data_IF_420625538169
#
_entry.id   IF_420625538169
#
_cell.length_a   1.000
_cell.length_b   1.000
_cell.length_c   1.000
_cell.angle_alpha   90.00
_cell.angle_beta   90.00
_cell.angle_gamma   90.00
#
_symmetry.space_group_name_H-M   'P 1'
#
loop_
_entity.id
_entity.type
_entity.pdbx_description
1 polymer ?
#
# COMPACT_ATOMS: atom_id res chain seq x y z
N UNK A 1 -52.78 -5.95 -50.39
CA UNK A 1 -51.90 -6.27 -49.07
C UNK A 1 -52.19 -7.49 -48.09
N UNK A 2 -52.09 -8.53 -46.85
CA UNK A 2 -52.71 -9.29 -46.55
C UNK A 2 -52.20 -8.99 -45.09
N UNK A 3 -53.63 -8.24 -44.37
CA UNK A 3 -53.72 -7.85 -42.58
C UNK A 3 -53.15 -9.16 -41.88
N UNK A 4 -52.12 -8.93 -41.27
CA UNK A 4 -51.52 -9.78 -40.54
C UNK A 4 -51.76 -9.54 -39.02
N UNK A 5 -52.80 -10.26 -38.36
CA UNK A 5 -53.32 -10.02 -36.67
C UNK A 5 -51.69 -10.39 -35.95
N UNK A 6 -51.16 -9.13 -35.29
CA UNK A 6 -49.89 -9.54 -34.25
C UNK A 6 -50.74 -10.71 -33.52
N UNK A 7 -50.02 -11.25 -33.28
CA UNK A 7 -49.69 -12.98 -32.70
C UNK A 7 -49.62 -12.25 -30.97
N UNK A 8 -50.31 -13.42 -30.79
CA UNK A 8 -50.64 -13.07 -28.78
C UNK A 8 -49.43 -13.00 -27.72
N UNK A 9 -48.48 -13.36 -29.10
CA UNK A 9 -46.61 -13.40 -27.90
C UNK A 9 -46.02 -12.12 -28.49
N UNK A 10 -46.11 -11.62 -29.85
CA UNK A 10 -45.76 -10.84 -30.27
C UNK A 10 -46.52 -9.50 -29.56
N UNK A 11 -48.05 -9.58 -29.26
CA UNK A 11 -48.71 -8.63 -28.64
C UNK A 11 -48.13 -8.78 -26.99
N UNK A 12 -47.53 -9.53 -26.77
CA UNK A 12 -46.98 -9.57 -25.03
C UNK A 12 -45.57 -9.30 -25.34
N UNK A 13 -44.48 -9.47 -26.44
CA UNK A 13 -43.40 -8.82 -26.42
C UNK A 13 -43.31 -7.34 -26.21
N UNK A 14 -44.35 -6.46 -27.25
CA UNK A 14 -44.20 -5.65 -26.70
C UNK A 14 -44.99 -4.69 -25.72
N UNK A 15 -45.85 -5.51 -25.05
CA UNK A 15 -46.29 -4.80 -23.75
C UNK A 15 -45.06 -4.57 -23.02
N UNK A 16 -44.22 -6.07 -22.62
CA UNK A 16 -43.12 -5.75 -22.16
C UNK A 16 -41.86 -4.77 -22.47
N UNK A 17 -41.53 -4.32 -23.65
CA UNK A 17 -40.43 -4.08 -24.29
C UNK A 17 -41.55 -2.50 -23.76
N UNK A 18 -42.17 -2.10 -23.94
CA UNK A 18 -42.70 -0.54 -23.42
C UNK A 18 -43.14 -0.82 -22.43
N UNK A 19 -42.85 -1.52 -21.32
CA UNK A 19 -43.03 -1.44 -19.75
C UNK A 19 -41.49 -0.89 -19.31
N UNK A 20 -40.85 -1.88 -19.83
CA UNK A 20 -39.08 -1.66 -19.64
C UNK A 20 -38.67 -0.46 -19.71
N UNK A 21 -39.37 0.03 -21.00
CA UNK A 21 -38.62 1.34 -21.76
C UNK A 21 -39.56 2.22 -20.55
N UNK A 22 -40.31 2.19 -20.42
CA UNK A 22 -40.95 3.06 -18.94
C UNK A 22 -39.97 3.18 -18.06
N UNK A 23 -40.11 1.71 -17.27
CA UNK A 23 -38.70 2.13 -16.14
C UNK A 23 -37.54 1.85 -16.58
N UNK A 24 -37.08 2.45 -17.60
CA UNK A 24 -35.55 3.34 -18.24
C UNK A 24 -35.63 4.58 -18.57
N UNK A 25 -36.99 5.00 -18.58
CA UNK A 25 -36.64 6.23 -19.16
C UNK A 25 -37.34 7.49 -17.85
N UNK A 26 -37.45 6.67 -16.49
CA UNK A 26 -37.21 6.74 -15.00
C UNK A 26 -35.63 6.70 -14.42
N UNK A 27 -35.44 5.64 -15.03
CA UNK A 27 -33.51 5.25 -14.49
C UNK A 27 -32.75 6.42 -15.22
N UNK A 28 -33.08 6.89 -16.12
CA UNK A 28 -31.74 7.60 -16.79
C UNK A 28 -32.34 8.94 -16.26
N UNK A 29 -33.20 9.42 -15.47
CA UNK A 29 -33.39 10.97 -15.01
C UNK A 29 -32.41 10.84 -13.88
N UNK A 30 -32.15 10.29 -12.97
CA UNK A 30 -31.06 9.76 -11.80
C UNK A 30 -29.62 9.14 -12.05
N UNK A 31 -29.83 8.18 -13.20
CA UNK A 31 -28.43 7.51 -13.40
C UNK A 31 -27.40 8.71 -13.31
N UNK A 32 -27.40 9.51 -14.29
CA UNK A 32 -26.06 10.88 -13.77
C UNK A 32 -25.53 11.14 -12.67
N UNK A 33 -26.74 11.40 -12.03
CA UNK A 33 -26.41 12.07 -10.53
C UNK A 33 -26.19 10.92 -9.80
N UNK A 34 -26.63 9.86 -9.78
CA UNK A 34 -25.80 8.24 -8.83
C UNK A 34 -24.75 8.32 -9.48
N UNK A 35 -24.03 8.43 -11.01
CA UNK A 35 -22.56 8.28 -11.31
C UNK A 35 -21.76 9.44 -10.64
N UNK A 36 -22.56 10.55 -10.30
CA UNK A 36 -21.68 11.52 -10.21
C UNK A 36 -21.09 11.76 -8.64
N UNK A 37 -21.90 11.32 -7.76
CA UNK A 37 -21.62 10.55 -6.51
C UNK A 37 -20.80 9.05 -6.20
N UNK A 38 -20.80 8.69 -6.93
CA UNK A 38 -19.93 7.85 -7.17
C UNK A 38 -18.60 8.18 -7.50
N UNK A 39 -18.71 8.54 -8.59
CA UNK A 39 -17.28 9.21 -9.06
C UNK A 39 -17.20 10.20 -7.82
N UNK A 40 -17.49 11.39 -7.47
CA UNK A 40 -17.07 11.95 -5.63
C UNK A 40 -16.53 11.26 -4.64
N UNK A 41 -17.11 10.02 -4.62
CA UNK A 41 -16.94 9.34 -3.65
C UNK A 41 -15.27 8.39 -3.89
N UNK A 42 -14.96 8.01 -5.27
CA UNK A 42 -14.33 7.34 -5.54
C UNK A 42 -12.68 8.55 -5.06
N UNK A 43 -13.28 9.92 -5.93
CA UNK A 43 -12.26 11.07 -5.80
C UNK A 43 -11.94 11.51 -4.27
N UNK A 44 -13.02 11.54 -3.21
CA UNK A 44 -12.68 11.68 -1.96
C UNK A 44 -11.93 10.75 -1.45
N UNK A 45 -12.13 9.41 -1.64
CA UNK A 45 -10.73 8.41 -1.09
C UNK A 45 -9.45 8.60 -1.91
N UNK A 46 -9.54 8.60 -2.71
CA UNK A 46 -8.45 9.06 -3.58
C UNK A 46 -7.52 10.23 -3.38
N UNK A 47 -8.18 11.13 -2.94
CA UNK A 47 -7.89 12.37 -2.48
C UNK A 47 -6.73 11.79 -0.96
N UNK A 48 -7.86 10.94 -0.48
CA UNK A 48 -7.03 11.01 1.02
C UNK A 48 -6.28 9.61 0.79
N UNK A 49 -6.19 8.67 -0.07
CA UNK A 49 -4.89 8.00 -0.94
C UNK A 49 -3.73 8.63 -1.06
N UNK A 50 -3.86 9.46 -1.81
CA UNK A 50 -2.25 10.17 -2.38
C UNK A 50 -2.35 11.34 -1.51
N UNK A 51 -3.21 11.80 -0.51
CA UNK A 51 -2.53 12.91 1.01
C UNK A 51 -1.69 12.15 1.73
N UNK A 52 -2.00 10.86 1.74
CA UNK A 52 -1.11 10.22 2.54
C UNK A 52 0.53 9.30 2.11
N UNK A 53 0.35 9.76 1.24
CA UNK A 53 1.76 9.67 -0.10
C UNK A 53 2.70 10.86 -0.56
N UNK A 54 2.21 12.19 -0.41
CA UNK A 54 2.60 13.20 -0.64
C UNK A 54 3.03 13.92 1.03
N UNK A 55 4.23 13.73 1.07
CA UNK A 55 4.64 14.06 2.79
C UNK A 55 4.74 15.94 2.81
N UNK A 56 4.42 16.14 3.73
CA UNK A 56 3.87 17.42 4.28
C UNK A 56 2.82 18.66 4.09
N UNK A 57 2.67 19.25 4.89
CA UNK A 57 1.44 20.56 5.12
C UNK A 57 1.57 21.44 3.85
N UNK A 58 1.87 21.17 2.76
CA UNK A 58 2.16 22.30 1.84
C UNK A 58 0.98 22.52 1.01
N UNK A 59 0.58 23.89 0.75
CA UNK A 59 -0.31 24.31 -0.61
C UNK A 59 -0.12 23.55 -2.04
N UNK A 60 1.41 23.11 -1.93
CA UNK A 60 1.71 22.44 -3.31
C UNK A 60 1.50 20.86 -3.21
N UNK A 61 1.47 19.90 -2.17
CA UNK A 61 1.04 18.92 -1.75
C UNK A 61 -0.04 18.43 -2.03
N UNK A 62 -1.26 19.25 -1.05
CA UNK A 62 -2.24 19.77 -1.21
C UNK A 62 -3.21 20.34 -2.96
N UNK A 63 -2.64 20.60 -3.59
CA UNK A 63 -3.14 21.24 -4.93
C UNK A 63 -2.55 19.45 -5.98
N UNK A 64 -2.14 19.18 -5.70
CA UNK A 64 -1.67 17.58 -6.34
C UNK A 64 -2.46 16.81 -5.92
N UNK A 65 -2.88 16.63 -4.59
CA UNK A 65 -3.89 15.40 -4.13
C UNK A 65 -5.23 15.63 -4.72
N UNK A 66 -5.55 16.95 -4.72
CA UNK A 66 -6.89 17.43 -5.43
C UNK A 66 -6.69 17.45 -6.87
N UNK A 67 -5.33 17.83 -7.75
CA UNK A 67 -5.61 17.93 -9.16
C UNK A 67 -5.93 16.12 -9.56
N UNK A 68 -4.86 15.46 -8.89
CA UNK A 68 -5.03 13.85 -8.92
C UNK A 68 -6.46 12.97 -8.75
N UNK A 69 -6.88 13.73 -7.97
CA UNK A 69 -7.98 13.13 -7.85
C UNK A 69 -9.82 13.46 -8.21
N UNK A 70 -9.50 14.73 -8.89
CA UNK A 70 -10.27 15.38 -9.92
C UNK A 70 -10.15 14.63 -10.96
N UNK A 71 -9.09 14.49 -11.57
CA UNK A 71 -8.28 13.45 -13.05
C UNK A 71 -8.86 12.17 -12.79
N UNK A 72 -8.72 11.67 -11.71
CA UNK A 72 -9.54 10.60 -11.03
C UNK A 72 -10.72 10.46 -11.68
N UNK A 73 -11.79 11.13 -10.74
CA UNK A 73 -12.82 11.41 -10.65
C UNK A 73 -13.66 11.67 -11.96
N UNK A 74 -13.32 12.75 -12.98
CA UNK A 74 -13.55 12.71 -14.31
C UNK A 74 -13.12 11.84 -15.22
N UNK A 75 -12.33 11.01 -15.08
CA UNK A 75 -11.93 9.69 -16.17
C UNK A 75 -12.55 9.08 -15.53
N UNK A 76 -13.38 8.48 -14.30
CA UNK A 76 -14.21 7.37 -13.47
C UNK A 76 -15.16 7.56 -14.70
N UNK A 77 -16.21 9.13 -13.74
CA UNK A 77 -17.35 9.23 -14.37
C UNK A 77 -17.27 9.45 -16.17
N UNK A 78 -16.73 9.78 -16.57
CA UNK A 78 -16.67 9.97 -17.86
C UNK A 78 -16.47 8.25 -18.59
N UNK A 79 -15.35 7.65 -18.40
CA UNK A 79 -15.58 6.19 -18.56
C UNK A 79 -16.99 5.58 -18.35
N UNK A 80 -17.77 5.47 -17.12
CA UNK A 80 -18.94 4.80 -17.36
C UNK A 80 -20.11 5.42 -17.92
N UNK A 81 -19.82 6.91 -18.08
CA UNK A 81 -21.26 7.34 -18.72
C UNK A 81 -20.73 7.44 -20.37
N UNK A 82 -19.53 7.16 -21.07
CA UNK A 82 -19.69 6.26 -22.17
C UNK A 82 -20.19 5.04 -22.44
N UNK A 83 -19.76 3.93 -21.29
CA UNK A 83 -20.33 2.53 -21.07
C UNK A 83 -21.36 2.48 -21.46
N UNK A 84 -22.52 3.14 -20.75
CA UNK A 84 -23.75 3.55 -20.22
C UNK A 84 -24.63 3.55 -21.29
N UNK A 85 -24.45 4.00 -22.08
CA UNK A 85 -24.68 5.18 -23.66
C UNK A 85 -24.63 4.08 -24.62
N UNK A 86 -23.10 3.59 -25.17
CA UNK A 86 -22.51 3.10 -25.96
C UNK A 86 -23.03 1.11 -25.76
N UNK A 87 -22.82 0.67 -25.05
CA UNK A 87 -22.47 -1.00 -24.54
C UNK A 87 -24.13 -1.27 -25.03
N UNK A 88 -24.61 -0.80 -24.28
CA UNK A 88 -26.45 -1.35 -24.42
C UNK A 88 -26.89 -1.30 -25.93
N UNK A 89 -26.40 0.16 -26.69
CA UNK A 89 -26.70 0.69 -27.87
C UNK A 89 -26.12 -0.55 -29.16
N UNK A 90 -25.30 -1.21 -29.17
CA UNK A 90 -24.52 -1.72 -29.79
C UNK A 90 -25.35 -3.33 -30.44
N UNK A 91 -25.34 -3.31 -31.81
CA UNK A 91 -26.27 -4.12 -32.11
C UNK A 91 -25.38 -4.71 -32.95
N UNK A 92 -24.15 -5.04 -32.93
CA UNK A 92 -23.23 -5.89 -34.01
C UNK A 92 -22.37 -6.66 -32.51
N UNK A 93 -22.15 -8.07 -32.81
CA UNK A 93 -21.22 -9.18 -32.28
C UNK A 93 -19.97 -8.23 -31.92
N UNK A 94 -19.47 -8.24 -32.92
CA UNK A 94 -18.08 -7.61 -32.93
C UNK A 94 -17.70 -6.33 -32.07
N UNK A 95 -19.29 -5.13 -32.63
CA UNK A 95 -18.84 -4.14 -31.71
C UNK A 95 -19.24 -4.25 -29.83
N UNK A 96 -19.91 -5.37 -29.45
CA UNK A 96 -20.25 -5.74 -28.21
C UNK A 96 -19.04 -6.32 -27.47
N UNK A 97 -18.34 -7.18 -28.62
CA UNK A 97 -17.07 -7.57 -27.92
C UNK A 97 -16.33 -6.50 -27.66
N UNK A 98 -15.89 -5.95 -28.96
CA UNK A 98 -14.83 -4.89 -29.13
C UNK A 98 -15.10 -3.72 -27.66
N UNK A 99 -16.61 -3.36 -27.50
CA UNK A 99 -16.19 -2.58 -26.49
C UNK A 99 -16.53 -3.14 -25.39
N UNK A 100 -16.77 -4.45 -24.99
CA UNK A 100 -16.91 -5.43 -23.78
C UNK A 100 -15.40 -5.43 -23.12
N UNK A 101 -14.49 -5.74 -24.40
CA UNK A 101 -13.27 -5.98 -24.09
C UNK A 101 -12.42 -4.46 -23.59
N UNK A 102 -13.05 -3.46 -24.03
CA UNK A 102 -12.44 -1.78 -23.87
C UNK A 102 -13.48 -1.52 -22.42
N UNK A 103 -14.38 -2.15 -21.84
CA UNK A 103 -15.03 -2.01 -20.26
C UNK A 103 -13.67 -2.95 -19.62
N UNK A 104 -13.49 -4.50 -19.98
CA UNK A 104 -12.30 -5.16 -18.69
C UNK A 104 -11.31 -4.30 -19.20
N UNK A 105 -10.45 -3.70 -20.08
CA UNK A 105 -9.23 -3.17 -19.70
C UNK A 105 -9.59 -1.60 -19.37
N UNK A 106 -10.51 -0.80 -19.32
CA UNK A 106 -10.41 0.04 -18.69
C UNK A 106 -10.90 0.24 -17.18
N UNK A 107 -11.74 -0.99 -16.62
CA UNK A 107 -12.42 -1.34 -15.33
C UNK A 107 -10.92 -1.82 -14.38
N UNK A 108 -9.92 -2.28 -15.49
CA UNK A 108 -8.69 -2.93 -14.85
C UNK A 108 -7.33 -1.81 -14.59
N UNK A 109 -7.76 -0.88 -15.55
CA UNK A 109 -6.87 0.41 -15.89
C UNK A 109 -7.23 1.46 -14.24
N UNK A 110 -8.65 1.67 -14.12
CA UNK A 110 -9.44 2.32 -13.12
C UNK A 110 -8.58 1.59 -11.62
N UNK A 111 -8.78 0.32 -11.77
CA UNK A 111 -8.17 -0.38 -10.55
C UNK A 111 -6.92 -0.35 -9.90
N UNK A 112 -6.45 -0.14 -11.17
CA UNK A 112 -4.44 -0.09 -10.74
C UNK A 112 -4.33 0.92 -10.63
N UNK A 113 -5.06 2.42 -10.96
CA UNK A 113 -5.20 3.47 -10.44
C UNK A 113 -5.43 3.60 -9.16
N UNK A 114 -6.94 3.31 -8.44
CA UNK A 114 -7.48 4.35 -7.70
C UNK A 114 -7.58 3.10 -6.73
N UNK A 115 -8.02 2.15 -7.05
CA UNK A 115 -8.61 0.91 -5.87
C UNK A 115 -7.50 0.81 -4.67
N UNK A 116 -5.80 0.46 -4.97
CA UNK A 116 -5.25 0.87 -3.77
C UNK A 116 -5.09 1.79 -2.83
N UNK A 117 -5.36 2.99 -3.60
CA UNK A 117 -5.04 4.71 -2.74
C UNK A 117 -6.35 4.32 -1.84
N UNK A 118 -7.60 3.90 -2.48
CA UNK A 118 -8.66 3.74 -1.57
C UNK A 118 -8.95 2.82 -0.74
N UNK A 119 -8.34 1.58 -0.69
CA UNK A 119 -8.24 0.88 -0.04
C UNK A 119 -6.90 1.56 1.13
N UNK A 120 -6.15 2.18 0.80
CA UNK A 120 -5.05 3.09 1.49
C UNK A 120 -6.01 3.76 2.56
N UNK A 121 -7.05 4.60 1.92
CA UNK A 121 -7.94 5.74 2.44
C UNK A 121 -8.82 5.17 3.75
N UNK A 122 -9.53 3.81 3.14
CA UNK A 122 -10.14 3.01 4.38
C UNK A 122 -9.46 2.10 5.07
N UNK A 123 -7.91 1.61 5.64
CA UNK A 123 -7.69 1.10 6.05
C UNK A 123 -6.23 1.16 6.39
N UNK A 124 -5.36 2.33 5.67
CA UNK A 124 -4.31 2.42 5.74
C UNK A 124 -3.26 2.79 7.35
N UNK A 125 -4.18 3.42 8.24
CA UNK A 125 -3.58 3.15 9.69
C UNK A 125 -3.92 2.21 10.50
N UNK A 126 -5.07 1.26 10.26
CA UNK A 126 -4.75 -0.19 10.64
C UNK A 126 -4.03 -1.26 10.29
N UNK A 127 -3.64 -0.90 9.14
CA UNK A 127 -2.35 -1.86 8.51
C UNK A 127 -0.96 -0.92 8.84
N UNK A 128 -0.41 0.11 9.29
CA UNK A 128 0.37 0.71 9.61
C UNK A 128 0.42 -0.17 11.08
N UNK A 129 -1.05 0.13 12.01
CA UNK A 129 -0.74 -0.81 13.63
C UNK A 129 -0.22 -1.71 13.29
N UNK A 130 -1.07 -2.89 12.11
CA UNK A 130 -0.20 -4.12 11.87
C UNK A 130 1.17 -4.17 11.95
N UNK A 131 1.66 -3.50 11.00
CA UNK A 131 3.22 -3.07 10.97
C UNK A 131 4.10 -3.65 12.22
N UNK A 132 3.55 -1.90 12.71
CA UNK A 132 3.97 -2.04 14.04
C UNK A 132 3.91 -3.41 15.16
N UNK A 133 2.58 -3.70 15.48
CA UNK A 133 2.35 -4.77 15.87
C UNK A 133 3.07 -6.24 15.52
N UNK A 134 3.32 -6.22 14.41
CA UNK A 134 4.40 -7.03 13.89
C UNK A 134 6.37 -7.35 14.31
N UNK A 135 6.31 -5.64 14.39
CA UNK A 135 7.65 -5.24 14.48
C UNK A 135 7.90 -5.35 15.80
N UNK A 136 7.14 -5.41 16.98
CA UNK A 136 7.07 -5.65 18.41
C UNK A 136 6.99 -7.17 18.67
N UNK A 137 6.83 -7.84 17.73
CA UNK A 137 6.43 -9.53 18.09
C UNK A 137 7.98 -9.85 17.59
N UNK A 138 8.66 -9.22 16.64
CA UNK A 138 9.75 -9.54 15.76
C UNK A 138 11.23 -9.16 16.87
N UNK A 139 10.98 -7.95 17.76
CA UNK A 139 11.89 -7.30 18.93
C UNK A 139 11.65 -8.51 19.67
N UNK A 140 10.09 -8.58 20.38
CA UNK A 140 10.03 -9.27 21.67
C UNK A 140 10.53 -10.71 21.61
N UNK A 141 10.53 -11.43 20.42
CA UNK A 141 11.11 -12.80 19.99
C UNK A 141 13.09 -12.92 20.19
N UNK A 142 13.81 -11.27 19.66
CA UNK A 142 14.48 -11.02 19.38
C UNK A 142 15.94 -10.86 21.02
N UNK A 143 14.56 -10.36 21.55
CA UNK A 143 14.98 -9.71 23.25
C UNK A 143 14.88 -10.87 23.99
N UNK A 144 13.92 -12.00 23.90
CA UNK A 144 14.04 -12.88 25.05
C UNK A 144 15.04 -14.23 23.97
N UNK A 145 15.32 -14.15 23.15
CA UNK A 145 16.32 -15.11 22.10
C UNK A 145 17.58 -14.35 22.78
N UNK A 146 17.88 -13.10 23.06
CA UNK A 146 19.17 -12.75 23.60
C UNK A 146 19.31 -12.79 25.08
N UNK A 147 18.46 -12.60 25.58
CA UNK A 147 18.15 -12.88 27.53
C UNK A 147 19.03 -14.29 27.35
N UNK A 148 17.68 -15.20 26.76
CA UNK A 148 18.07 -16.81 27.29
C UNK A 148 19.29 -17.18 26.82
N UNK A 149 20.16 -16.38 25.82
CA UNK A 149 21.41 -17.32 26.09
C UNK A 149 22.52 -16.64 26.73
N UNK A 150 22.30 -15.40 26.87
CA UNK A 150 22.96 -14.89 27.91
C UNK A 150 23.35 -15.23 29.59
N UNK A 151 21.59 -15.93 29.74
CA UNK A 151 21.04 -16.25 31.49
C UNK A 151 21.75 -18.02 30.81
N UNK A 152 21.83 -18.72 29.73
CA UNK A 152 22.75 -19.70 29.44
C UNK A 152 24.06 -19.68 29.53
N UNK A 153 24.72 -18.67 28.85
CA UNK A 153 26.08 -18.58 29.42
C UNK A 153 26.50 -18.24 31.56
N UNK A 154 25.26 -17.96 32.07
CA UNK A 154 25.07 -18.19 32.88
C UNK A 154 25.65 -19.54 33.80
N UNK A 155 24.95 -20.44 33.21
CA UNK A 155 25.32 -21.95 33.21
C UNK A 155 26.85 -21.78 34.24
N UNK A 156 27.36 -21.89 33.13
CA UNK A 156 29.36 -21.47 32.82
C UNK A 156 29.92 -21.51 34.08
N UNK A 157 29.06 -20.39 34.67
CA UNK A 157 29.69 -20.16 36.08
C UNK A 157 29.88 -21.31 37.32
N UNK A 158 29.05 -22.58 36.95
CA UNK A 158 28.87 -23.88 38.03
C UNK A 158 30.03 -24.59 36.84
N UNK A 159 30.22 -24.19 35.78
CA UNK A 159 31.30 -25.51 34.75
C UNK A 159 32.51 -25.04 35.79
N UNK A 160 33.23 -23.32 35.47
CA UNK A 160 34.27 -23.04 36.01
C UNK A 160 34.29 -23.43 37.50
N UNK A 161 33.34 -22.66 38.11
CA UNK A 161 33.38 -23.57 40.31
C UNK A 161 33.66 -25.20 39.81
N UNK A 162 32.95 -25.71 39.52
CA UNK A 162 33.39 -27.42 39.18
C UNK A 162 35.16 -27.64 38.90
N UNK A 163 35.76 -27.39 37.75
CA UNK A 163 36.34 -27.08 37.55
C UNK A 163 37.61 -26.40 38.37
N UNK A 164 37.56 -25.23 38.99
CA UNK A 164 37.76 -24.80 40.08
C UNK A 164 38.48 -25.68 41.60
N UNK A 165 37.05 -26.31 41.75
CA UNK A 165 37.35 -27.14 43.32
C UNK A 165 38.15 -28.37 42.87
N UNK A 166 37.84 -28.94 41.40
CA UNK A 166 38.78 -30.05 41.15
C UNK A 166 40.03 -29.78 40.67
N UNK A 167 40.84 -28.40 40.86
CA UNK A 167 42.26 -28.30 41.48
C UNK A 167 42.67 -27.75 42.74
N UNK A 168 41.08 -27.40 43.90
CA UNK A 168 41.63 -26.86 44.71
C UNK A 168 41.72 -28.76 45.30
N UNK A 169 41.30 -29.47 45.51
CA UNK A 169 41.18 -30.94 45.66
C UNK A 169 42.25 -32.10 45.71
N UNK A 170 43.11 -31.28 44.38
CA UNK A 170 44.40 -32.12 44.01
C UNK A 170 45.29 -31.75 44.46
N UNK A 171 45.15 -30.14 44.96
CA UNK A 171 45.80 -29.32 45.79
C UNK A 171 46.37 -29.57 47.16
N UNK A 172 45.01 -30.05 47.87
CA UNK A 172 44.74 -30.71 48.91
C UNK A 172 46.07 -32.22 49.51
N UNK A 173 45.58 -32.95 47.86
CA UNK A 173 46.26 -33.66 47.72
C UNK A 173 48.02 -34.24 47.88
N UNK A 174 48.49 -33.22 46.85
CA UNK A 174 49.64 -32.87 46.91
C UNK A 174 50.04 -32.10 47.94
N UNK A 175 49.40 -31.49 48.81
CA UNK A 175 50.11 -30.65 50.18
C UNK A 175 50.18 -32.03 51.25
N UNK A 176 49.30 -33.40 50.79
CA UNK A 176 49.39 -34.07 51.93
C UNK A 176 50.52 -35.07 51.51
N UNK A 177 50.82 -35.05 50.23
CA UNK A 177 51.87 -35.85 49.87
C UNK A 177 50.83 -37.26 48.79
N UNK A 178 49.94 -37.53 48.67
CA UNK A 178 48.94 -38.33 48.62
C UNK A 178 49.12 -38.57 46.96
N UNK A 179 49.49 -36.97 46.21
CA UNK A 179 49.66 -36.93 44.78
C UNK A 179 50.98 -37.34 44.17
N UNK A 180 51.89 -36.77 44.46
CA UNK A 180 53.07 -36.82 43.90
C UNK A 180 54.11 -37.97 45.12
N UNK A 181 53.98 -38.31 46.08
CA UNK A 181 54.40 -39.11 47.16
C UNK A 181 55.89 -38.03 47.82
N UNK A 182 55.61 -36.48 47.77
CA UNK A 182 56.34 -35.84 48.90
C UNK A 182 55.18 -34.65 48.84
N UNK A 183 54.93 -34.61 50.33
CA UNK A 183 54.32 -34.03 51.00
C UNK A 183 54.52 -32.34 51.08
N UNK A 184 54.19 -31.60 50.35
CA UNK A 184 54.50 -29.99 50.55
C UNK A 184 54.18 -28.93 49.53
N UNK A 185 54.33 -27.79 49.79
CA UNK A 185 53.64 -26.32 48.87
C UNK A 185 54.84 -26.49 47.42
N UNK A 186 55.16 -27.86 46.84
CA UNK A 186 55.92 -27.90 45.67
C UNK A 186 55.62 -27.15 44.46
N UNK A 187 56.15 -27.66 43.55
CA UNK A 187 56.16 -26.75 41.91
C UNK A 187 54.42 -27.49 41.47
N UNK A 188 54.20 -28.75 41.66
CA UNK A 188 52.80 -29.51 41.66
C UNK A 188 51.94 -28.38 42.39
N UNK A 189 51.80 -27.92 43.55
CA UNK A 189 51.34 -27.52 44.42
C UNK A 189 50.80 -25.99 43.94
N UNK A 190 51.81 -25.67 43.29
CA UNK A 190 51.96 -23.86 43.07
C UNK A 190 51.35 -24.07 41.78
N UNK A 191 51.36 -24.47 40.89
CA UNK A 191 50.81 -24.97 39.86
C UNK A 191 49.23 -24.36 39.64
N UNK A 192 48.71 -25.68 40.54
CA UNK A 192 47.33 -26.26 41.17
C UNK A 192 46.39 -24.96 41.70
N UNK A 193 47.15 -24.24 42.34
CA UNK A 193 46.72 -23.42 43.19
C UNK A 193 46.99 -21.92 41.88
N UNK A 194 47.63 -21.97 41.10
CA UNK A 194 47.56 -20.69 40.32
C UNK A 194 46.27 -20.71 39.26
N UNK A 195 46.16 -22.12 38.97
CA UNK A 195 45.14 -22.14 38.11
C UNK A 195 43.40 -22.72 38.51
N UNK A 196 43.21 -22.49 39.95
CA UNK A 196 41.85 -22.51 41.03
C UNK A 196 41.93 -20.88 41.40
N UNK A 197 43.01 -20.46 41.01
CA UNK A 197 42.84 -18.74 41.01
C UNK A 197 42.46 -18.00 39.66
N UNK A 198 43.34 -18.68 39.00
CA UNK A 198 43.00 -17.91 37.46
C UNK A 198 41.26 -18.30 37.66
N UNK A 199 40.59 -19.59 37.55
CA UNK A 199 39.34 -19.83 37.18
C UNK A 199 38.35 -18.70 38.94
N UNK A 200 38.66 -18.72 39.74
CA UNK A 200 38.20 -17.94 40.51
C UNK A 200 37.85 -16.53 39.77
N UNK A 201 39.20 -16.03 39.53
CA UNK A 201 38.94 -14.95 38.84
C UNK A 201 37.86 -14.72 37.71
N UNK A 202 37.78 -15.71 36.64
CA UNK A 202 36.08 -16.11 35.93
C UNK A 202 35.49 -15.99 36.40
N UNK A 203 34.90 -17.25 37.49
CA UNK A 203 34.21 -17.16 38.31
C UNK A 203 33.11 -15.63 38.74
N UNK A 204 34.72 -14.79 39.47
CA UNK A 204 34.06 -13.50 39.93
C UNK A 204 33.08 -12.60 38.90
N UNK A 205 34.22 -13.17 37.04
CA UNK A 205 33.67 -11.51 35.61
C UNK A 205 32.55 -12.52 35.71
N UNK A 206 31.99 -13.85 35.62
CA UNK A 206 30.86 -14.01 35.13
C UNK A 206 29.58 -13.65 35.69
N UNK A 207 29.78 -14.06 37.43
CA UNK A 207 28.48 -13.91 38.37
C UNK A 207 28.51 -11.96 38.03
N UNK A 208 29.52 -10.95 37.65
CA UNK A 208 29.27 -9.72 37.70
C UNK A 208 28.99 -9.19 36.76
N UNK A 209 28.31 -9.88 35.47
CA UNK A 209 27.30 -9.90 34.32
C UNK A 209 25.64 -9.78 35.30
N UNK A 210 25.57 -10.69 35.94
CA UNK A 210 24.20 -11.19 35.99
C UNK A 210 23.30 -10.05 36.10
N UNK A 211 23.69 -9.29 37.22
CA UNK A 211 22.83 -7.64 37.16
C UNK A 211 22.72 -7.38 35.90
N UNK A 212 23.55 -6.96 35.56
CA UNK A 212 23.82 -5.92 34.06
C UNK A 212 22.86 -6.64 32.95
N UNK A 213 22.96 -8.09 32.95
CA UNK A 213 22.07 -8.92 32.12
C UNK A 213 20.47 -8.68 32.62
N UNK A 214 19.93 -8.76 33.63
CA UNK A 214 18.58 -8.44 34.07
C UNK A 214 18.32 -6.87 34.05
N UNK A 215 19.19 -6.12 34.47
CA UNK A 215 19.06 -4.46 34.32
C UNK A 215 18.50 -3.90 32.85
N UNK A 216 19.51 -4.51 31.86
CA UNK A 216 19.38 -4.72 30.18
C UNK A 216 17.93 -5.46 29.68
N UNK A 217 17.49 -6.60 30.15
CA UNK A 217 16.39 -7.29 29.68
C UNK A 217 14.75 -6.48 30.46
N UNK A 218 14.87 -5.94 31.97
CA UNK A 218 14.04 -4.82 32.01
C UNK A 218 13.86 -3.91 31.36
N UNK A 219 14.93 -3.13 30.97
CA UNK A 219 14.73 -1.95 30.30
C UNK A 219 14.17 -2.27 28.92
N UNK A 220 14.61 -3.52 28.41
CA UNK A 220 13.93 -4.21 27.03
C UNK A 220 12.49 -4.28 27.15
N UNK A 221 11.93 -4.86 28.27
CA UNK A 221 10.65 -5.19 28.30
C UNK A 221 9.49 -3.51 28.74
N UNK A 222 10.64 -2.47 29.20
CA UNK A 222 9.98 -1.39 29.43
C UNK A 222 9.69 -1.00 28.08
N UNK A 223 10.93 -0.57 27.03
CA UNK A 223 10.84 -0.22 26.08
C UNK A 223 9.47 -0.61 25.06
N UNK A 224 9.42 -2.32 25.29
CA UNK A 224 8.89 -2.76 24.46
C UNK A 224 7.18 -2.58 25.07
N UNK A 225 6.93 -2.66 26.26
CA UNK A 225 5.60 -2.00 27.11
C UNK A 225 4.96 -0.47 26.47
N UNK A 226 6.29 0.48 26.03
CA UNK A 226 6.00 1.57 25.39
C UNK A 226 5.60 1.51 23.86
N UNK A 227 5.96 0.58 23.59
CA UNK A 227 6.11 0.33 21.96
C UNK A 227 4.74 -0.15 21.64
N UNK A 228 3.84 -1.25 22.49
CA UNK A 228 2.63 -1.50 22.56
C UNK A 228 1.74 -0.81 23.14
N UNK A 229 1.72 0.91 23.60
CA UNK A 229 1.30 1.54 23.76
C UNK A 229 1.04 2.35 22.93
N UNK A 230 1.89 2.82 22.29
CA UNK A 230 2.29 3.64 20.65
C UNK A 230 1.30 2.67 19.70
N UNK A 231 0.56 1.68 20.08
CA UNK A 231 -0.05 0.69 18.92
C UNK A 231 -1.25 1.09 19.08
N UNK A 232 -2.24 1.20 20.31
CA UNK A 232 -3.36 1.33 20.95
C UNK A 232 -3.75 2.68 21.47
N UNK A 233 -2.71 3.59 21.21
CA UNK A 233 -3.07 5.10 21.35
C UNK A 233 -3.98 6.16 20.24
N UNK A 234 -4.47 6.79 20.47
CA UNK A 234 -5.62 7.58 20.04
C UNK A 234 -4.81 8.44 18.85
N UNK A 235 -4.76 8.90 17.59
CA UNK A 235 -4.34 9.57 17.02
C UNK A 235 -3.97 9.14 15.56
N UNK A 236 -3.29 10.03 15.10
CA UNK A 236 -2.80 9.18 13.38
C UNK A 236 -1.48 8.58 14.21
N UNK A 237 -1.01 7.58 13.19
CA UNK A 237 -0.52 6.49 13.26
C UNK A 237 0.91 6.71 12.73
N UNK A 238 1.08 8.13 11.65
CA UNK A 238 2.23 8.49 11.38
C UNK A 238 3.05 9.23 12.43
N UNK A 239 2.03 10.06 12.96
CA UNK A 239 3.00 10.79 14.63
C UNK A 239 3.50 9.89 15.59
N UNK A 240 2.70 8.48 16.06
CA UNK A 240 3.22 7.53 16.48
C UNK A 240 4.62 6.96 15.86
N UNK A 241 4.38 6.55 14.98
CA UNK A 241 5.65 6.10 14.20
C UNK A 241 6.87 6.72 14.00
N UNK A 242 6.99 7.66 14.11
CA UNK A 242 8.33 8.26 14.87
C UNK A 242 8.70 7.96 15.64
N UNK A 243 7.86 8.22 16.92
CA UNK A 243 8.58 7.32 18.23
C UNK A 243 8.52 6.22 18.48
N UNK A 244 7.74 5.27 17.71
CA UNK A 244 8.08 3.92 17.39
C UNK A 244 9.30 3.70 16.91
N UNK A 245 10.05 4.67 16.02
CA UNK A 245 11.53 4.46 15.36
C UNK A 245 12.13 4.71 16.33
N UNK A 246 12.60 5.61 16.94
CA UNK A 246 13.26 6.05 18.68
C UNK A 246 13.30 4.56 19.53
N UNK A 247 12.21 4.69 19.75
CA UNK A 247 12.26 3.09 20.69
C UNK A 247 12.34 1.68 20.16
N UNK A 248 12.47 1.65 18.36
CA UNK A 248 12.94 0.94 17.88
C UNK A 248 14.43 0.88 18.01
N UNK A 249 14.89 1.49 17.72
CA UNK A 249 16.67 2.23 17.89
C UNK A 249 17.31 1.93 18.92
N UNK A 250 16.33 2.44 20.34
CA UNK A 250 16.97 1.94 21.68
C UNK A 250 16.67 0.52 22.07
N UNK A 251 15.93 -0.56 21.18
CA UNK A 251 15.43 -1.53 21.85
C UNK A 251 16.54 -2.39 20.86
N UNK A 252 17.10 -2.22 20.20
CA UNK A 252 17.96 -2.55 18.77
C UNK A 252 19.53 -2.12 19.74
N UNK A 253 20.00 -0.94 20.85
CA UNK A 253 20.75 -0.83 21.75
C UNK A 253 20.57 -1.95 22.93
N UNK A 254 19.49 -2.11 23.84
CA UNK A 254 19.61 -3.19 24.57
C UNK A 254 20.06 -3.96 24.36
N UNK A 255 19.56 -4.94 22.89
CA UNK A 255 19.86 -6.56 22.75
C UNK A 255 21.27 -6.31 21.91
N UNK A 256 21.52 -5.41 21.74
CA UNK A 256 23.17 -5.36 21.38
C UNK A 256 24.31 -5.72 22.48
N UNK A 257 23.67 -4.74 24.14
CA UNK A 257 24.15 -4.83 24.82
C UNK A 257 23.71 -6.44 25.68
N UNK A 258 22.88 -6.79 25.14
CA UNK A 258 22.55 -8.34 26.37
C UNK A 258 23.29 -9.46 25.27
N UNK A 259 23.73 -9.32 23.59
CA UNK A 259 25.33 -9.79 23.25
C UNK A 259 26.41 -9.63 23.47
N UNK A 260 26.66 -8.11 24.11
CA UNK A 260 27.91 -7.80 24.65
C UNK A 260 28.02 -8.47 26.04
N UNK A 261 27.05 -8.54 27.05
CA UNK A 261 27.80 -9.13 28.78
C UNK A 261 27.55 -10.28 28.09
N UNK A 262 27.89 -11.42 26.93
CA UNK A 262 27.24 -12.69 26.99
C UNK A 262 29.02 -13.35 27.02
N UNK A 263 29.06 -13.87 28.30
CA UNK A 263 30.44 -14.68 28.81
C UNK A 263 31.04 -15.71 28.05
N UNK A 264 29.99 -16.26 26.54
CA UNK A 264 30.60 -17.70 26.45
C UNK A 264 31.81 -17.83 25.72
N UNK A 265 32.08 -16.56 24.90
CA UNK A 265 33.63 -16.38 24.31
C UNK A 265 34.64 -16.08 25.13
N UNK A 266 34.37 -15.54 26.24
CA UNK A 266 35.53 -15.24 27.52
C UNK A 266 35.47 -16.77 28.41
N UNK A 267 34.54 -17.41 28.39
CA UNK A 267 34.68 -18.77 28.97
C UNK A 267 36.07 -19.53 27.68
N UNK A 268 35.14 -19.51 26.63
CA UNK A 268 35.65 -20.46 25.50
C UNK A 268 37.03 -20.57 25.08
N UNK A 269 37.72 -18.60 25.11
CA UNK A 269 38.81 -18.53 25.64
C UNK A 269 39.98 -19.00 26.80
N UNK A 270 38.98 -18.73 27.68
CA UNK A 270 39.97 -19.06 29.24
C UNK A 270 40.23 -20.85 29.32
N UNK A 271 39.10 -21.28 28.79
CA UNK A 271 39.22 -22.75 28.37
C UNK A 271 40.50 -23.19 27.16
N UNK A 272 41.08 -22.54 26.83
CA UNK A 272 41.93 -22.82 25.73
C UNK A 272 43.60 -22.29 26.20
N UNK A 273 42.85 -21.03 26.81
CA UNK A 273 44.69 -20.37 27.61
C UNK A 273 45.15 -21.60 28.55
N UNK A 274 43.95 -22.03 29.40
CA UNK A 274 44.23 -22.69 30.46
C UNK A 274 44.95 -23.87 30.23
N UNK A 275 45.43 -24.71 28.52
CA UNK A 275 46.01 -25.58 27.55
C UNK A 275 47.19 -25.52 27.24
N UNK A 276 47.04 -24.13 27.08
CA UNK A 276 48.31 -23.39 26.21
C UNK A 276 49.58 -22.57 27.20
N UNK A 277 48.64 -22.51 28.51
CA UNK A 277 49.98 -21.54 29.86
C UNK A 277 50.26 -22.91 30.59
N UNK A 278 51.57 -23.65 30.75
CA UNK A 278 52.00 -24.20 31.16
C UNK A 278 53.71 -24.25 30.93
N UNK A 279 54.13 -23.71 31.43
CA UNK A 279 55.50 -22.99 31.83
C UNK A 279 55.80 -24.28 33.11
N UNK A 280 56.00 -24.94 32.70
CA UNK A 280 56.48 -26.56 33.39
C UNK A 280 57.47 -25.72 34.56
N UNK A 281 57.74 -25.64 35.76
CA UNK A 281 58.05 -25.52 37.02
C UNK A 281 59.59 -26.20 37.30
N UNK A 282 60.77 -24.95 37.73
CA UNK A 282 61.55 -26.13 38.28
C UNK A 282 61.53 -27.14 39.71
N UNK A 283 61.90 -28.83 39.45
CA UNK A 283 61.31 -29.63 39.92
C UNK A 283 62.33 -29.55 41.37
N UNK A 284 61.31 -29.15 42.35
CA UNK A 284 61.96 -29.01 43.88
C UNK A 284 62.21 -30.35 44.36
N UNK A 285 62.29 -31.62 43.84
CA UNK A 285 62.82 -32.78 44.37
C UNK A 285 64.10 -33.03 45.10
N UNK A 286 64.21 -33.43 46.58
CA UNK A 286 65.22 -33.37 46.75
C UNK A 286 66.56 -34.72 46.30
N UNK A 287 65.50 -35.85 45.98
CA UNK A 287 66.12 -36.90 45.74
C UNK A 287 66.08 -36.88 43.64
N UNK A 288 66.29 -37.82 43.10
CA UNK A 288 66.14 -38.21 41.42
C UNK A 288 64.92 -38.64 41.63
N UNK A 289 64.83 -39.40 42.42
CA UNK A 289 63.03 -40.08 42.17
C UNK A 289 61.89 -39.54 42.79
N UNK A 290 62.23 -38.56 43.71
CA UNK A 290 61.30 -37.46 44.00
C UNK A 290 61.44 -36.49 42.62
N UNK A 291 62.09 -36.74 41.73
CA UNK A 291 61.77 -35.69 41.02
C UNK A 291 61.32 -36.12 39.56
N UNK A 292 61.40 -37.64 39.38
CA UNK A 292 60.70 -38.53 38.49
C UNK A 292 59.84 -38.37 39.02
N UNK A 293 58.98 -39.31 40.11
CA UNK A 293 57.26 -39.02 40.65
C UNK A 293 57.06 -37.84 40.83
N UNK A 294 57.63 -36.41 40.67
CA UNK A 294 56.90 -35.25 40.45
C UNK A 294 56.65 -35.01 38.90
N UNK A 295 57.77 -35.69 38.07
CA UNK A 295 57.25 -35.63 36.56
C UNK A 295 56.09 -36.48 36.26
N UNK A 296 56.07 -37.41 36.86
CA UNK A 296 54.97 -38.55 36.36
C UNK A 296 53.58 -38.17 36.90
N UNK A 297 53.62 -37.20 37.89
CA UNK A 297 52.41 -36.47 38.97
C UNK A 297 52.09 -35.65 38.11
N UNK A 298 53.22 -34.98 37.75
CA UNK A 298 52.89 -33.36 36.54
C UNK A 298 52.63 -33.94 35.31
N UNK A 299 52.77 -34.72 34.53
CA UNK A 299 51.57 -34.98 33.19
C UNK A 299 50.41 -35.58 33.76
N UNK A 300 50.24 -36.52 34.87
CA UNK A 300 49.27 -36.69 34.75
C UNK A 300 48.11 -35.62 35.12
N UNK A 301 48.36 -34.27 36.07
CA UNK A 301 48.39 -33.61 36.02
C UNK A 301 47.53 -33.09 35.25
N UNK A 302 48.67 -32.60 34.43
CA UNK A 302 48.41 -31.78 32.74
C UNK A 302 47.60 -32.78 31.58
N UNK A 303 47.31 -34.10 32.19
CA UNK A 303 46.37 -34.62 31.21
C UNK A 303 44.83 -34.81 31.72
N UNK A 304 45.05 -34.64 33.08
CA UNK A 304 43.85 -34.12 33.88
C UNK A 304 43.04 -32.65 33.34
N UNK A 305 44.03 -31.59 33.48
CA UNK A 305 43.51 -30.25 32.87
C UNK A 305 43.03 -30.40 31.77
N UNK A 306 43.82 -31.08 31.02
CA UNK A 306 43.41 -31.07 29.34
C UNK A 306 42.09 -31.39 28.85
N UNK A 307 41.88 -32.31 30.06
CA UNK A 307 40.44 -33.24 29.84
C UNK A 307 38.84 -31.46 30.44
N UNK A 308 39.72 -30.89 31.59
CA UNK A 308 38.46 -30.15 32.73
C UNK A 308 38.51 -29.05 31.37
N UNK A 309 39.38 -28.81 30.63
CA UNK A 309 39.80 -27.50 29.71
C UNK A 309 38.98 -27.70 28.47
N UNK A 310 39.03 -28.84 28.00
CA UNK A 310 37.94 -29.82 26.71
C UNK A 310 36.51 -29.34 27.10
N UNK A 311 36.10 -30.09 28.65
CA UNK A 311 34.67 -29.91 29.09
C UNK A 311 34.23 -28.66 29.24
N UNK A 312 34.72 -27.97 29.64
CA UNK A 312 34.56 -26.51 29.86
C UNK A 312 34.57 -25.33 28.50
N UNK A 313 35.77 -25.86 27.46
CA UNK A 313 35.04 -25.26 25.66
C UNK A 313 33.99 -25.59 25.24
N UNK A 314 33.66 -26.99 25.60
CA UNK A 314 32.76 -27.97 24.86
C UNK A 314 31.24 -26.96 25.38
N UNK A 315 31.40 -26.90 26.33
CA UNK A 315 30.39 -26.60 27.10
C UNK A 315 30.25 -25.04 26.99
N UNK A 316 31.09 -24.07 26.78
CA UNK A 316 30.81 -22.84 26.10
C UNK A 316 30.67 -23.05 24.30
N UNK A 317 31.21 -23.54 23.63
CA UNK A 317 30.69 -23.91 22.34
C UNK A 317 29.06 -24.11 22.11
N UNK A 318 28.62 -24.98 23.06
CA UNK A 318 26.90 -25.42 23.11
C UNK A 318 26.78 -23.94 23.28
N UNK A 319 26.96 -23.47 23.77
CA UNK A 319 26.08 -21.81 24.52
C UNK A 319 26.47 -20.62 23.01
N UNK A 320 27.39 -20.96 22.70
CA UNK A 320 28.10 -20.11 21.02
C UNK A 320 27.20 -20.58 19.46
N UNK A 321 26.87 -21.93 19.51
CA UNK A 321 26.25 -22.70 18.65
C UNK A 321 24.35 -22.76 19.31
N UNK A 322 23.88 -21.61 20.12
CA UNK A 322 22.73 -21.33 19.64
C UNK A 322 22.57 -20.31 18.68
N UNK A 323 21.12 -20.43 18.33
CA UNK A 323 20.77 -19.84 17.22
C UNK A 323 20.74 -18.26 17.81
N UNK A 324 21.25 -17.19 16.89
CA UNK A 324 21.59 -16.38 17.58
C UNK A 324 19.99 -14.78 17.44
N UNK A 325 19.73 -14.04 18.24
CA UNK A 325 18.68 -13.13 18.16
C UNK A 325 18.31 -12.75 16.51
N UNK A 326 17.38 -12.73 16.60
CA UNK A 326 17.32 -12.27 14.72
C UNK A 326 17.26 -10.97 15.00
N UNK A 327 17.67 -10.30 13.58
CA UNK A 327 18.19 -8.72 13.56
C UNK A 327 17.31 -8.03 13.29
N UNK A 328 16.28 -8.08 13.79
CA UNK A 328 15.27 -6.77 13.75
C UNK A 328 15.89 -5.39 13.35
N UNK A 329 15.29 -4.98 12.36
CA UNK A 329 15.13 -3.53 12.06
C UNK A 329 13.80 -2.90 11.68
N UNK A 330 13.59 -1.82 12.50
CA UNK A 330 12.62 -0.89 11.76
C UNK A 330 12.47 -0.82 10.75
N UNK A 331 11.26 -0.61 9.76
CA UNK A 331 11.45 0.83 8.90
C UNK A 331 10.33 1.30 8.71
N UNK A 332 10.02 2.77 8.19
CA UNK A 332 8.63 2.80 8.37
C UNK A 332 8.33 2.91 7.41
N UNK A 333 6.58 2.88 7.15
CA UNK A 333 6.14 2.33 6.36
C UNK A 333 5.02 3.43 5.76
N UNK A 334 4.57 3.71 4.46
CA UNK A 334 3.50 4.10 4.10
C UNK A 334 2.11 3.74 4.42
N UNK A 335 1.18 4.60 4.43
CA UNK A 335 -0.24 3.79 4.72
C UNK A 335 -0.45 2.55 3.25
N UNK A 336 -0.52 2.76 2.39
CA UNK A 336 -0.22 2.65 1.14
C UNK A 336 0.22 1.50 0.94
N UNK A 337 1.76 1.59 1.41
CA UNK A 337 2.24 0.24 0.93
C UNK A 337 1.78 -0.71 2.42
N UNK A 338 1.45 -0.22 3.39
CA UNK A 338 1.03 -1.45 4.55
C UNK A 338 0.03 -2.11 4.32
N UNK A 339 -0.87 -1.48 3.25
CA UNK A 339 -2.21 -1.93 2.55
C UNK A 339 -1.99 -2.53 1.35
N UNK A 340 -0.89 -2.86 0.86
CA UNK A 340 -0.28 -3.69 -0.44
C UNK A 340 0.08 -4.99 0.86
N UNK A 341 1.56 -4.44 1.51
CA UNK A 341 1.93 -5.40 2.30
C UNK A 341 1.34 -6.48 3.10
N UNK A 342 0.28 -6.03 3.37
CA UNK A 342 -0.62 -6.63 4.38
C UNK A 342 -2.38 -6.85 3.78
N UNK A 343 -2.46 -6.94 2.29
CA UNK A 343 -3.45 -7.01 1.53
C UNK A 343 -4.29 -8.28 2.23
N UNK A 344 -4.18 -9.56 2.41
CA UNK A 344 -4.84 -10.48 2.68
C UNK A 344 -5.66 -10.18 4.36
N UNK A 345 -4.88 -9.39 5.20
CA UNK A 345 -5.83 -9.40 6.07
C UNK A 345 -6.54 -7.95 5.93
N UNK A 346 -6.45 -7.07 4.90
CA UNK A 346 -7.64 -6.13 4.57
C UNK A 346 -8.57 -6.56 3.41
N UNK A 347 -8.70 -7.28 2.95
CA UNK A 347 -9.54 -8.37 1.68
C UNK A 347 -10.71 -7.54 2.12
N UNK A 348 -11.43 -7.22 2.99
CA UNK A 348 -12.47 -6.54 3.07
C UNK A 348 -12.65 -4.85 2.54
N UNK A 349 -11.89 -4.28 3.08
CA UNK A 349 -11.39 -2.96 2.37
C UNK A 349 -11.21 -3.05 0.89
N UNK A 350 -10.03 -3.61 0.59
CA UNK A 350 -10.10 -4.01 -0.73
C UNK A 350 -10.93 -4.35 -1.33
N UNK A 351 -12.06 -4.62 -1.20
CA UNK A 351 -13.59 -5.50 -1.93
C UNK A 351 -14.39 -4.22 -1.83
N UNK A 352 -13.94 -3.50 -0.69
CA UNK A 352 -14.90 -2.16 -0.86
C UNK A 352 -14.18 -0.91 -1.46
N UNK A 353 -13.18 -0.78 -1.95
CA UNK A 353 -12.35 -0.09 -2.63
C UNK A 353 -12.74 -0.14 -4.20
N UNK A 354 -12.87 -2.03 -4.57
CA UNK A 354 -12.84 -2.31 -6.00
C UNK A 354 -14.05 -2.17 -6.10
N UNK A 355 -15.49 -2.32 -5.34
CA UNK A 355 -17.11 -1.80 -5.46
C UNK A 355 -16.81 -0.77 -5.77
N UNK A 356 -16.14 0.60 -5.08
CA UNK A 356 -16.50 1.81 -5.41
C UNK A 356 -16.34 2.32 -6.83
N UNK A 357 -15.10 1.80 -7.45
CA UNK A 357 -14.76 1.72 -8.70
C UNK A 357 -14.92 1.09 -9.50
N UNK A 358 -15.87 0.02 -9.62
CA UNK A 358 -16.59 -1.23 -10.33
C UNK A 358 -18.09 -0.93 -10.28
N UNK A 359 -18.83 -0.48 -9.34
CA UNK A 359 -19.96 -0.51 -9.22
C UNK A 359 -20.95 -0.22 -10.57
N UNK A 360 -20.64 0.85 -11.34
CA UNK A 360 -20.93 1.53 -12.28
C UNK A 360 -21.16 0.34 -13.28
N UNK A 361 -20.27 -0.59 -13.45
CA UNK A 361 -20.34 -1.99 -14.20
C UNK A 361 -21.37 -2.69 -14.03
N UNK A 362 -22.12 -3.10 -13.24
CA UNK A 362 -23.39 -3.49 -12.70
C UNK A 362 -24.55 -2.84 -13.36
N UNK A 363 -24.49 -1.48 -13.32
CA UNK A 363 -25.17 -0.92 -14.02
C UNK A 363 -25.53 -0.87 -15.54
N UNK A 364 -24.39 -0.82 -16.26
CA UNK A 364 -23.83 -0.98 -17.28
C UNK A 364 -24.15 -2.47 -18.07
N UNK A 365 -24.35 -3.85 -17.13
CA UNK A 365 -24.66 -4.88 -17.10
C UNK A 365 -26.11 -4.96 -16.99
N UNK A 366 -26.88 -4.24 -16.27
CA UNK A 366 -28.59 -4.13 -15.92
C UNK A 366 -29.17 -3.41 -17.22
N UNK A 367 -28.23 -2.49 -17.55
CA UNK A 367 -29.13 -1.80 -19.07
C UNK A 367 -28.48 -2.48 -20.17
N UNK A 368 -27.59 -3.69 -20.28
CA UNK A 368 -27.35 -4.28 -21.81
C UNK A 368 -28.73 -5.08 -21.45
N UNK A 369 -28.73 -5.63 -20.86
CA UNK A 369 -29.84 -6.79 -20.43
C UNK A 369 -30.80 -6.33 -20.36
N UNK A 370 -31.40 -4.94 -20.41
CA UNK A 370 -32.63 -4.78 -20.60
C UNK A 370 -32.93 -3.87 -21.92
N UNK A 371 -31.72 -3.64 -22.52
CA UNK A 371 -31.86 -3.48 -23.87
C UNK A 371 -31.94 -4.50 -24.86
N UNK A 372 -31.73 -5.89 -24.31
CA UNK A 372 -31.71 -6.74 -25.55
C UNK A 372 -32.72 -7.16 -25.01
N UNK A 373 -33.38 -7.43 -23.58
CA UNK A 373 -34.81 -7.94 -23.52
C UNK A 373 -35.80 -6.71 -24.61
N UNK A 374 -35.77 -5.57 -24.26
CA UNK A 374 -36.75 -4.56 -25.13
C UNK A 374 -36.43 -4.73 -27.05
N UNK A 375 -35.51 -5.42 -27.48
CA UNK A 375 -35.35 -5.41 -28.37
C UNK A 375 -35.85 -7.10 -28.77
N UNK A 376 -35.52 -7.87 -28.26
CA UNK A 376 -36.60 -9.16 -28.40
C UNK A 376 -37.81 -8.91 -28.30
N UNK A 377 -38.49 -8.09 -27.60
CA UNK A 377 -39.59 -7.75 -27.63
C UNK A 377 -40.65 -6.75 -29.04
N UNK A 378 -39.92 -6.33 -29.57
CA UNK A 378 -40.14 -5.60 -30.71
C UNK A 378 -39.45 -6.36 -32.43
N UNK A 379 -38.78 -7.39 -32.04
CA UNK A 379 -38.74 -8.18 -33.19
C UNK A 379 -39.83 -8.74 -34.16
N UNK A 380 -39.64 -9.20 -34.76
CA UNK A 380 -41.17 -9.66 -35.63
C UNK A 380 -42.29 -8.36 -35.96
N UNK A 381 -42.35 -7.47 -35.42
CA UNK A 381 -43.86 -6.56 -35.37
C UNK A 381 -43.29 -5.44 -36.78
N UNK A 382 -44.15 -5.21 -37.15
CA UNK A 382 -44.58 -4.01 -38.44
C UNK A 382 -44.30 -2.44 -38.16
N UNK A 383 -43.26 -1.84 -38.52
CA UNK A 383 -42.86 -0.56 -37.95
C UNK A 383 -44.26 0.46 -37.89
N UNK A 384 -45.30 -0.12 -38.97
CA UNK A 384 -46.69 0.67 -38.69
C UNK A 384 -47.51 0.33 -37.22
N UNK A 385 -46.90 -0.65 -36.67
CA UNK A 385 -47.79 -0.90 -35.46
C UNK A 385 -47.08 -0.38 -34.15
N UNK A 386 -45.80 -0.36 -34.35
CA UNK A 386 -44.40 -0.05 -33.24
C UNK A 386 -45.24 1.93 -33.19
N UNK A 387 -45.96 2.72 -34.01
CA UNK A 387 -46.02 3.90 -34.07
C UNK A 387 -47.22 4.23 -32.96
N UNK A 388 -46.84 5.41 -31.65
CA UNK A 388 -47.69 5.88 -30.96
C UNK A 388 -49.08 6.89 -31.13
N UNK A 389 -49.73 6.94 -30.65
CA UNK A 389 -50.32 7.93 -31.06
C UNK A 389 -50.30 9.44 -30.90
N UNK A 390 -48.90 9.99 -30.31
CA UNK A 390 -48.08 11.10 -30.85
C UNK A 390 -47.27 11.09 -32.44
N UNK A 391 -47.19 10.46 -32.78
CA UNK A 391 -46.23 10.02 -33.95
C UNK A 391 -46.69 9.55 -34.81
N UNK A 392 -48.58 8.85 -34.94
CA UNK A 392 -49.45 8.94 -35.62
C UNK A 392 -50.06 10.68 -36.13
N UNK A 393 -50.35 11.29 -34.78
CA UNK A 393 -50.86 12.31 -35.23
C UNK A 393 -49.87 13.22 -35.57
N UNK A 394 -48.44 13.33 -35.69
CA UNK A 394 -47.25 14.11 -36.61
C UNK A 394 -47.31 13.58 -37.91
N UNK A 395 -47.19 12.46 -37.99
CA UNK A 395 -47.58 11.76 -39.76
C UNK A 395 -48.98 12.61 -39.99
N UNK A 396 -50.22 12.54 -39.22
CA UNK A 396 -50.96 13.06 -39.97
C UNK A 396 -51.08 14.58 -39.99
N UNK A 397 -50.56 15.21 -38.88
CA UNK A 397 -49.93 16.61 -39.53
C UNK A 397 -48.83 17.11 -40.97
N UNK A 398 -47.96 16.43 -40.73
CA UNK A 398 -47.25 16.23 -42.30
C UNK A 398 -47.78 16.07 -43.24
N UNK A 399 -48.79 14.98 -43.34
CA UNK A 399 -49.70 14.58 -44.67
C UNK A 399 -50.46 15.91 -44.91
N UNK A 400 -51.01 16.66 -44.04
CA UNK A 400 -52.42 17.40 -44.42
C UNK A 400 -51.57 18.90 -44.78
N UNK A 401 -50.42 19.09 -44.49
CA UNK A 401 -49.48 20.02 -44.27
C UNK A 401 -48.89 20.45 -46.21
N UNK A 402 -48.51 18.42 -46.90
CA UNK A 402 -48.06 18.20 -47.65
C UNK A 402 -49.60 18.27 -48.99
N UNK A 403 -50.74 17.93 -48.16
CA UNK A 403 -52.04 18.04 -48.68
C UNK A 403 -52.76 19.37 -49.31
N UNK A 404 -52.24 20.69 -48.43
CA UNK A 404 -52.43 21.95 -48.31
C UNK A 404 -50.88 22.47 -49.49
N UNK A 405 -49.85 22.21 -49.28
CA UNK A 405 -48.66 21.85 -50.31
C UNK A 405 -49.09 21.77 -51.95
N UNK A 406 -50.05 20.60 -52.05
CA UNK A 406 -50.71 20.53 -53.64
C UNK A 406 -51.80 21.22 -53.80
N UNK A 407 -52.76 21.19 -52.88
CA UNK A 407 -53.97 22.25 -53.33
C UNK A 407 -53.59 23.20 -53.78
N UNK A 408 -52.34 23.94 -53.16
CA UNK A 408 -52.18 25.20 -53.43
C UNK A 408 -51.15 25.57 -54.97
N UNK A 409 -50.58 24.46 -55.40
CA UNK A 409 -49.87 23.86 -56.08
C UNK A 409 -51.04 24.04 -57.43
N UNK A 410 -52.38 23.12 -57.22
CA UNK A 410 -53.31 22.88 -58.33
C UNK A 410 -54.06 24.27 -58.49
N UNK A 411 -54.19 25.49 -57.12
CA UNK A 411 -55.02 26.94 -57.45
C UNK A 411 -53.92 27.23 -58.57
N UNK A 412 -52.55 27.55 -58.40
CA UNK A 412 -51.64 27.86 -59.01
C UNK A 412 -51.61 27.73 -60.54
N UNK A 413 -52.19 26.36 -60.49
CA UNK A 413 -51.80 25.95 -61.91
C UNK A 413 -53.18 26.49 -62.29
N UNK A 414 -54.72 26.19 -62.15
CA UNK A 414 -55.93 26.90 -62.56
C UNK A 414 -55.76 28.47 -62.31
N UNK A 415 -55.20 29.34 -61.91
CA UNK A 415 -55.06 29.83 -62.22
C UNK A 415 -54.30 30.78 -63.43
N UNK A 416 -53.06 30.38 -63.42
CA UNK A 416 -52.22 30.30 -64.41
C UNK A 416 -53.55 29.50 -66.16
N UNK A 417 -54.26 29.04 -65.64
CA UNK A 417 -55.14 28.35 -67.17
C UNK A 417 -56.24 29.35 -67.23
N UNK A 418 -56.38 30.16 -66.03
CA UNK A 418 -57.33 31.24 -66.52
C UNK A 418 -56.92 32.21 -66.80
N UNK A 419 -55.84 32.96 -66.49
CA UNK A 419 -54.90 34.02 -66.55
C UNK A 419 -54.76 33.94 -68.49
N UNK A 420 -54.91 33.11 -69.27
CA UNK A 420 -54.25 32.96 -70.68
C UNK A 420 -55.67 33.82 -71.65
N UNK A 421 -56.48 34.72 -70.73
CA UNK A 421 -57.64 35.53 -71.97
C UNK A 421 -57.49 36.70 -72.21
N UNK A 422 -56.27 37.27 -71.97
CA UNK A 422 -56.37 38.92 -72.57
C UNK A 422 -55.05 39.79 -72.68
N UNK A 423 -54.10 39.80 -73.80
CA UNK A 423 -53.79 40.67 -74.50
C UNK A 423 -54.63 41.74 -75.35
N UNK A 424 -54.52 42.71 -75.40
CA UNK A 424 -53.42 43.79 -75.26
C UNK A 424 -54.05 45.69 -75.83
N UNK A 425 -53.86 46.42 -76.02
CA UNK A 425 -52.16 47.10 -76.03
C UNK A 425 -52.35 47.94 -75.41
N UNK A 426 -50.77 48.87 -75.58
CA UNK A 426 -50.80 50.53 -75.47
C UNK A 426 -50.53 51.73 -76.16
N UNK A 427 -50.40 52.93 -76.24
CA UNK A 427 -49.96 53.80 -77.00
C UNK A 427 -49.24 55.08 -76.49
N UNK A 428 -48.67 56.27 -76.77
CA UNK A 428 -48.18 57.89 -76.13
C UNK A 428 -48.97 58.93 -76.73
N UNK A 429 -48.68 59.87 -76.69
CA UNK A 429 -47.25 60.41 -76.30
C UNK A 429 -48.26 61.42 -75.01
N UNK A 430 -47.49 62.88 -74.35
CA UNK A 430 -46.18 63.45 -74.84
C UNK A 430 -46.09 64.74 -74.06
N UNK A 431 -45.00 65.02 -73.79
CA UNK A 431 -44.82 66.78 -73.14
C UNK A 431 -43.88 67.58 -72.35
N UNK A 432 -43.65 68.62 -71.90
CA UNK A 432 -41.78 68.42 -71.07
C UNK A 432 -41.86 69.85 -70.71
N UNK A 433 -41.20 69.97 -69.19
CA UNK A 433 -40.63 71.06 -68.96
C UNK A 433 -39.83 70.82 -67.29
N UNK A 434 -38.98 71.54 -67.64
CA UNK A 434 -37.60 72.08 -66.00
C UNK A 434 -37.36 73.31 -66.45
N UNK A 435 -36.42 73.73 -65.29
CA UNK A 435 -35.39 73.38 -64.30
C UNK A 435 -35.46 73.81 -63.02
N UNK A 436 -35.13 73.57 -62.12
CA UNK A 436 -33.63 73.88 -61.84
C UNK A 436 -33.07 73.41 -60.30
N UNK A 437 -32.07 73.89 -59.79
CA UNK A 437 -30.96 73.10 -59.00
C UNK A 437 -30.46 74.17 -57.56
N UNK A 438 -30.12 73.91 -56.40
CA UNK A 438 -29.05 72.29 -56.00
C UNK A 438 -28.70 71.84 -54.78
N UNK A 439 -28.77 70.69 -54.46
CA UNK A 439 -27.40 69.86 -53.08
C UNK A 439 -28.62 70.27 -51.75
N UNK A 440 -27.69 69.84 -51.09
CA UNK A 440 -26.69 68.77 -50.76
C UNK A 440 -26.61 67.52 -49.83
N UNK A 441 -25.51 66.62 -49.87
CA UNK A 441 -24.87 65.79 -49.02
C UNK A 441 -23.55 66.13 -48.11
N UNK A 442 -23.16 65.88 -47.11
CA UNK A 442 -22.98 64.68 -46.64
C UNK A 442 -23.71 63.97 -45.46
N UNK A 443 -23.11 63.23 -44.28
CA UNK A 443 -21.38 63.09 -44.00
C UNK A 443 -21.74 61.47 -42.71
N UNK A 444 -20.51 61.22 -42.46
CA UNK A 444 -20.35 59.90 -41.89
C UNK A 444 -19.61 60.53 -40.26
N UNK A 445 -20.11 60.21 -38.93
CA UNK A 445 -18.85 60.50 -37.52
C UNK A 445 -17.52 59.40 -37.72
N UNK A 446 -16.54 60.17 -37.88
CA UNK A 446 -15.04 59.40 -37.70
C UNK A 446 -14.42 60.31 -36.90
N UNK A 447 -13.36 59.53 -35.80
CA UNK A 447 -12.94 58.84 -35.29
C UNK A 447 -12.09 58.90 -34.07
N UNK A 448 -12.40 58.39 -32.97
CA UNK A 448 -12.02 58.50 -31.34
C UNK A 448 -11.70 57.49 -30.87
N UNK A 449 -10.69 56.87 -30.54
CA UNK A 449 -9.90 56.11 -29.39
C UNK A 449 -8.86 54.62 -30.40
N UNK A 450 -7.50 55.21 -29.79
CA UNK A 450 -6.61 54.30 -30.04
C UNK A 450 -5.80 54.48 -29.17
N UNK A 451 -5.40 53.29 -28.25
CA UNK A 451 -4.14 53.63 -27.06
C UNK A 451 -2.88 53.31 -28.14
N UNK A 452 -1.76 53.92 -27.28
CA UNK A 452 -0.49 53.83 -27.97
C UNK A 452 0.51 52.52 -27.09
N UNK A 453 1.28 51.68 -28.07
CA UNK A 453 2.02 51.05 -27.88
C UNK A 453 3.37 51.79 -26.98
N UNK A 454 3.89 51.23 -25.84
CA UNK A 454 5.34 51.11 -25.32
C UNK A 454 5.66 52.40 -24.08
N UNK A 455 6.29 52.40 -23.45
CA UNK A 455 7.88 51.98 -24.25
C UNK A 455 7.80 50.68 -22.48
N UNK A 456 9.27 50.02 -22.87
CA UNK A 456 9.72 49.07 -22.08
C UNK A 456 10.14 48.91 -20.57
N UNK A 457 11.02 48.58 -20.02
CA UNK A 457 11.14 48.23 -18.66
C UNK A 457 12.14 49.31 -18.26
N UNK A 458 12.42 49.25 -16.50
CA UNK A 458 13.17 49.91 -15.78
C UNK A 458 13.52 49.17 -14.77
N UNK A 459 14.75 48.16 -14.68
CA UNK A 459 15.51 47.78 -13.44
C UNK A 459 15.68 49.18 -12.50
N UNK A 460 15.58 48.46 -10.87
CA UNK A 460 16.62 49.18 -10.22
C UNK A 460 16.29 49.65 -8.86
N UNK A 461 16.58 48.59 -7.56
CA UNK A 461 17.02 48.34 -6.57
C UNK A 461 16.11 49.37 -5.21
N UNK A 462 16.59 48.19 -4.43
CA UNK A 462 16.74 48.40 -2.34
C UNK A 462 15.29 49.32 -2.16
N UNK A 463 14.70 48.33 -1.24
CA UNK A 463 13.65 47.87 -0.17
C UNK A 463 14.26 47.33 1.01
#
# INVERSE_FOLDING_TARGET
MTERDISREEARGLRSAKELEGHLGWLDSFTPAALGVLAVASGIYTYLGVSSLLDGDGALTFLAAVAYSLAVSVGIFVFWSYLLRLLPAMRTAGGFLGLGLATVVGSLAIVAMSSWLNAAALAGGAAVEQHLARTVQDYQASLERAHFIAVSAQGLERDVARARTSFEDLSEQELSGNLSGAAGRGAVFRLLNQKADELRGLETQIAGQNAPIQAAFEEGNAILSRMRALIVEQGSVEGRSVTFSEESVRLAGVITTLRQLQVAQLVARAAEDLRASVVLPELDGRSAGVREDQAATMGSVLDALDRRAATLRDAAEEVLAMPPPQETTYTPISAADAVIRYAGAFAPSWAGAIAIDLLPGVLVFILAVTQAAIRRGKEGVGIEETLTLAELRAAMRGLRDIEGALGSADDAMLSRVIGQGRERPAQADGGAAAPDAPGPRPAWPRDADAPKPGPGPREADRG
#
